data_IF_290971649526
#
_entry.id   IF_290971649526
#
_cell.length_a   1.000
_cell.length_b   1.000
_cell.length_c   1.000
_cell.angle_alpha   90.00
_cell.angle_beta   90.00
_cell.angle_gamma   90.00
#
_symmetry.space_group_name_H-M   'P 1'
#
loop_
_entity.id
_entity.type
_entity.pdbx_description
1 polymer ?
#
# COMPACT_ATOMS: atom_id res chain seq x y z
N UNK A 1 -43.06 -10.48 4.85
CA UNK A 1 -42.12 -9.45 4.98
C UNK A 1 -40.39 -10.31 5.07
N UNK A 2 -40.22 -11.84 5.24
CA UNK A 2 -38.91 -12.33 5.60
C UNK A 2 -38.00 -12.25 3.96
N UNK A 3 -39.52 -12.43 2.68
CA UNK A 3 -38.64 -12.50 1.59
C UNK A 3 -37.97 -11.18 0.98
N UNK A 4 -39.31 -10.21 1.11
CA UNK A 4 -38.48 -8.87 1.11
C UNK A 4 -37.43 -8.37 1.72
N UNK A 5 -37.17 -8.42 2.91
CA UNK A 5 -35.77 -8.74 3.87
C UNK A 5 -34.76 -9.37 3.22
N UNK A 6 -34.83 -10.60 2.96
CA UNK A 6 -33.98 -11.93 1.82
C UNK A 6 -33.57 -11.12 0.89
N UNK A 7 -34.52 -10.16 -0.07
CA UNK A 7 -34.22 -9.55 -1.44
C UNK A 7 -33.03 -8.62 -0.77
N UNK A 8 -33.50 -7.66 0.11
CA UNK A 8 -32.96 -6.25 0.36
C UNK A 8 -30.96 -6.97 1.18
N UNK A 9 -31.04 -8.09 1.58
CA UNK A 9 -29.90 -8.38 2.00
C UNK A 9 -28.81 -9.20 0.99
N UNK A 10 -29.78 -9.94 -0.37
CA UNK A 10 -28.76 -10.36 -1.32
C UNK A 10 -28.39 -9.18 -1.92
N UNK A 11 -28.48 -8.13 -2.45
CA UNK A 11 -28.12 -6.99 -3.16
C UNK A 11 -27.66 -6.39 -2.45
N UNK A 12 -27.68 -6.09 -0.85
CA UNK A 12 -26.54 -5.72 0.04
C UNK A 12 -25.45 -6.32 0.03
N UNK A 13 -25.59 -7.66 -0.06
CA UNK A 13 -24.36 -8.44 -0.19
C UNK A 13 -23.55 -8.87 -1.91
N UNK A 14 -24.41 -8.77 -3.13
CA UNK A 14 -24.16 -8.14 -4.12
C UNK A 14 -22.95 -6.75 -4.23
N UNK A 15 -23.34 -5.51 -3.79
CA UNK A 15 -23.12 -4.61 -3.75
C UNK A 15 -21.42 -4.86 -2.71
N UNK A 16 -21.48 -5.09 -1.42
CA UNK A 16 -20.57 -5.34 -1.21
C UNK A 16 -19.40 -6.05 -1.98
N UNK A 17 -20.09 -7.44 -2.54
CA UNK A 17 -18.77 -8.19 -3.63
C UNK A 17 -18.24 -7.71 -4.32
N UNK A 18 -19.07 -6.86 -5.14
CA UNK A 18 -18.41 -6.13 -5.98
C UNK A 18 -16.99 -4.79 -5.71
N UNK A 19 -17.03 -4.68 -4.78
CA UNK A 19 -16.37 -3.55 -4.16
C UNK A 19 -15.14 -4.65 -3.47
N UNK A 20 -15.34 -5.65 -3.43
CA UNK A 20 -14.16 -6.72 -2.63
C UNK A 20 -12.67 -6.68 -3.33
N UNK A 21 -12.99 -6.41 -5.05
CA UNK A 21 -11.54 -6.80 -5.87
C UNK A 21 -10.51 -5.32 -5.77
N UNK A 22 -11.41 -4.57 -5.01
CA UNK A 22 -11.14 -3.00 -4.78
C UNK A 22 -9.90 -2.76 -3.18
N UNK A 23 -10.48 -3.90 -2.43
CA UNK A 23 -9.73 -3.36 -1.41
C UNK A 23 -8.65 -3.80 -0.68
N UNK A 24 -7.87 -4.71 -1.67
CA UNK A 24 -6.18 -5.20 -1.65
C UNK A 24 -5.54 -3.93 -2.33
N UNK A 25 -6.08 -3.10 -3.25
CA UNK A 25 -5.63 -2.05 -4.37
C UNK A 25 -5.45 -1.00 -3.01
N UNK A 26 -6.50 -0.85 -2.29
CA UNK A 26 -6.42 0.36 -1.15
C UNK A 26 -6.20 0.01 -0.05
N UNK A 27 -5.99 -0.70 0.58
CA UNK A 27 -5.16 -1.16 1.38
C UNK A 27 -3.39 -1.11 1.26
N UNK A 28 -3.24 -1.54 0.14
CA UNK A 28 -1.83 -1.50 -0.66
C UNK A 28 -1.87 0.24 -0.62
N UNK A 29 -2.28 0.93 -0.87
CA UNK A 29 -1.90 2.98 -0.59
C UNK A 29 -2.10 3.12 0.57
N UNK A 30 -3.04 3.02 1.27
CA UNK A 30 -3.81 3.68 2.43
C UNK A 30 -2.96 2.91 4.19
N UNK A 31 -2.40 1.88 3.78
CA UNK A 31 -1.81 1.41 5.06
C UNK A 31 -0.07 1.23 5.20
N UNK A 32 0.26 0.91 6.58
CA UNK A 32 1.62 1.22 6.81
C UNK A 32 2.22 0.63 6.39
N UNK A 33 3.50 0.07 5.56
CA UNK A 33 4.13 -0.74 4.94
C UNK A 33 5.44 -1.00 6.17
N UNK A 34 5.35 -2.07 6.44
CA UNK A 34 6.32 -2.58 7.97
C UNK A 34 6.93 -4.18 7.01
N UNK A 35 8.42 -3.81 7.57
CA UNK A 35 9.29 -5.09 7.42
C UNK A 35 10.66 -5.18 7.94
N UNK A 36 11.37 -6.07 7.67
CA UNK A 36 12.43 -6.17 8.43
C UNK A 36 13.78 -6.69 7.51
N UNK A 37 14.97 -5.44 7.21
CA UNK A 37 15.84 -5.45 6.14
C UNK A 37 16.70 -7.14 6.91
N UNK A 38 16.88 -7.87 5.93
CA UNK A 38 18.13 -9.07 6.24
C UNK A 38 19.58 -9.16 5.26
N UNK A 39 20.82 -9.13 5.83
CA UNK A 39 21.42 -9.61 4.91
C UNK A 39 21.97 -11.08 4.40
N UNK A 40 21.84 -11.67 2.97
CA UNK A 40 20.90 -12.53 2.71
C UNK A 40 22.26 -13.70 3.02
N UNK A 41 23.57 -12.97 3.43
CA UNK A 41 24.67 -14.14 3.15
C UNK A 41 24.94 -14.59 4.58
N UNK A 42 24.62 -13.69 5.75
CA UNK A 42 24.51 -14.07 7.65
C UNK A 42 23.83 -14.37 8.10
N UNK A 43 22.00 -14.09 6.91
CA UNK A 43 21.24 -14.54 7.87
C UNK A 43 20.53 -13.00 8.78
N UNK A 44 21.64 -12.11 8.81
CA UNK A 44 21.21 -11.09 10.31
C UNK A 44 20.15 -9.69 9.54
N UNK A 45 19.76 -9.23 10.91
CA UNK A 45 19.22 -8.11 10.40
C UNK A 45 20.01 -6.91 10.01
N UNK A 46 20.11 -6.21 9.06
CA UNK A 46 21.02 -4.25 8.78
C UNK A 46 20.16 -3.42 9.60
N UNK A 47 21.19 -3.10 10.75
CA UNK A 47 20.29 -1.56 11.08
C UNK A 47 20.90 -0.58 10.28
N UNK A 48 20.35 0.83 10.79
CA UNK A 48 20.44 2.19 9.88
C UNK A 48 20.85 1.78 8.34
N UNK A 49 20.07 1.28 7.29
CA UNK A 49 19.68 0.92 6.06
C UNK A 49 18.85 2.21 5.72
N UNK A 50 19.18 2.56 4.84
CA UNK A 50 18.13 3.27 4.09
C UNK A 50 16.97 2.87 3.10
N UNK A 51 15.97 3.00 3.72
CA UNK A 51 14.99 2.02 2.78
C UNK A 51 13.83 3.22 2.47
N UNK A 52 13.74 3.17 0.42
CA UNK A 52 13.08 4.42 -0.40
C UNK A 52 11.85 3.63 -0.56
N UNK A 53 10.57 4.01 -0.27
CA UNK A 53 9.49 3.51 -1.07
C UNK A 53 8.79 4.33 -1.71
N UNK A 54 8.96 4.19 -3.07
CA UNK A 54 7.85 4.92 -4.05
C UNK A 54 6.70 4.14 -4.52
N UNK A 55 5.42 5.28 -4.40
CA UNK A 55 4.14 4.44 -4.88
C UNK A 55 4.04 5.14 -5.72
N UNK A 56 2.87 4.85 -6.56
CA UNK A 56 2.12 5.36 -7.77
C UNK A 56 0.66 5.20 -8.06
N UNK A 57 -0.26 6.66 -7.22
CA UNK A 57 -1.06 6.41 -7.17
C UNK A 57 -2.02 7.52 -8.68
N UNK A 58 -2.23 7.28 -9.64
CA UNK A 58 -3.01 6.83 -10.42
C UNK A 58 -3.37 6.19 -11.58
N UNK A 59 -4.94 5.92 -11.60
CA UNK A 59 -5.57 4.95 -12.09
C UNK A 59 -5.73 6.06 -13.80
N UNK A 60 -4.81 6.45 -14.28
CA UNK A 60 -4.56 7.25 -15.37
C UNK A 60 -3.37 7.12 -16.30
N UNK A 61 -3.16 6.37 -17.02
CA UNK A 61 -2.16 6.50 -17.70
C UNK A 61 -2.00 7.79 -18.29
N UNK A 62 -0.68 7.95 -17.88
CA UNK A 62 0.15 9.41 -18.30
C UNK A 62 1.57 9.24 -18.65
N UNK A 63 2.08 9.48 -19.61
CA UNK A 63 3.36 9.46 -20.15
C UNK A 63 4.71 9.41 -19.06
N UNK A 64 5.59 8.46 -19.52
CA UNK A 64 7.05 9.07 -18.81
C UNK A 64 8.04 10.09 -20.07
N UNK A 65 7.88 11.46 -19.44
CA UNK A 65 9.17 12.54 -20.41
C UNK A 65 10.05 12.55 -19.78
N UNK A 66 11.63 12.67 -20.47
CA UNK A 66 12.56 12.70 -19.37
C UNK A 66 12.34 14.21 -19.23
N UNK A 67 12.23 14.34 -17.63
CA UNK A 67 12.14 15.47 -17.41
C UNK A 67 10.63 15.69 -16.85
N UNK A 68 9.59 14.98 -16.71
CA UNK A 68 8.25 15.30 -16.46
C UNK A 68 8.19 15.13 -14.90
N UNK A 69 7.13 16.35 -14.38
CA UNK A 69 6.79 16.78 -13.09
C UNK A 69 5.62 15.46 -12.28
N UNK A 70 5.91 14.60 -12.25
CA UNK A 70 5.21 13.88 -11.82
C UNK A 70 5.60 13.35 -10.34
N UNK A 71 4.96 13.77 -8.96
CA UNK A 71 5.32 13.65 -7.74
C UNK A 71 5.35 12.63 -7.69
N UNK A 72 6.82 11.38 -7.63
CA UNK A 72 6.91 9.99 -7.04
C UNK A 72 6.70 10.61 -5.68
N UNK A 73 5.76 10.06 -5.52
CA UNK A 73 5.54 9.93 -3.50
C UNK A 73 6.32 8.69 -3.30
N UNK A 74 7.44 9.72 -2.35
CA UNK A 74 9.12 8.98 -1.97
C UNK A 74 8.87 9.13 -0.38
N UNK A 75 8.78 8.14 0.09
CA UNK A 75 9.48 8.14 1.94
C UNK A 75 10.33 7.70 2.00
N UNK A 76 11.47 8.14 2.67
CA UNK A 76 12.32 7.87 3.07
C UNK A 76 12.61 7.28 4.58
N UNK A 77 12.88 6.24 4.55
CA UNK A 77 12.90 5.84 6.24
C UNK A 77 13.96 4.79 6.57
N UNK A 78 14.70 4.89 7.56
CA UNK A 78 15.89 4.13 8.18
C UNK A 78 15.69 2.90 8.93
N UNK A 79 16.22 1.86 8.86
CA UNK A 79 15.71 0.34 9.82
C UNK A 79 16.59 0.72 11.38
N UNK A 80 15.90 0.41 11.99
CA UNK A 80 16.04 0.59 13.36
C UNK A 80 17.01 -0.38 14.19
N UNK A 81 17.45 -0.88 15.30
CA UNK A 81 18.78 -1.35 15.92
C UNK A 81 18.65 -3.05 15.43
N UNK A 82 17.18 -3.28 15.38
CA UNK A 82 16.94 -4.72 14.62
C UNK A 82 16.76 -5.10 13.74
N UNK A 83 16.94 -4.34 12.35
CA UNK A 83 16.61 -4.05 11.02
C UNK A 83 15.24 -4.09 10.44
N UNK A 84 14.76 -3.25 11.55
CA UNK A 84 13.07 -3.28 10.75
C UNK A 84 12.99 -1.70 10.19
N UNK A 85 11.91 -1.41 9.48
CA UNK A 85 11.53 -0.12 8.96
C UNK A 85 9.84 -0.42 8.96
N UNK A 86 9.47 1.03 9.34
CA UNK A 86 8.14 1.47 9.22
C UNK A 86 8.07 2.71 8.21
N UNK A 87 7.05 2.77 6.91
CA UNK A 87 6.34 3.29 6.17
C UNK A 87 5.24 3.52 6.36
N UNK A 88 5.05 4.93 6.87
CA UNK A 88 3.52 5.21 7.25
C UNK A 88 2.80 5.60 5.91
N UNK A 89 1.00 5.04 6.57
CA UNK A 89 0.35 5.02 5.44
C UNK A 89 0.14 7.03 4.80
N UNK A 90 0.55 7.96 5.42
CA UNK A 90 0.16 9.14 4.46
C UNK A 90 1.43 9.35 3.88
N UNK A 91 1.29 9.01 2.67
CA UNK A 91 2.18 9.72 1.19
C UNK A 91 2.03 11.06 1.66
N UNK A 92 3.30 11.85 2.34
CA UNK A 92 3.40 13.36 2.25
C UNK A 92 3.36 13.56 0.54
N UNK A 93 2.49 14.62 0.29
CA UNK A 93 2.34 15.30 -1.26
C UNK A 93 3.19 16.09 -0.70
#
# INVERSE_FOLDING_TARGET
MKRVLLFFVIVLFLIIASCMPQIPARMATHMPKTGLVIDTETGRPMPHVIVIASGWSSQGGVLVGNGGYSTLYRIVTYTDDEGRYEIPSTWLD
#
